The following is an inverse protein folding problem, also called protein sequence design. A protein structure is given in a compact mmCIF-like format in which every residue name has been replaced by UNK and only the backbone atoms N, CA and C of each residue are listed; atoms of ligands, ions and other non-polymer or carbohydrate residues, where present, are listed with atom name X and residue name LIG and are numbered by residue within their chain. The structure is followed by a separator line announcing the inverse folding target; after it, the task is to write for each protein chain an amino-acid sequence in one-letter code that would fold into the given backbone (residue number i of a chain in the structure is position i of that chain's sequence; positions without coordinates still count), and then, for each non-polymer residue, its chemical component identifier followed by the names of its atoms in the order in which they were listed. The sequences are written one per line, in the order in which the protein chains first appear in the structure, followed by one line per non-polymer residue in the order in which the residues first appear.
data_IF_855485835250
#
_entry.id   IF_855485835250
#
_cell.length_a   1.000
_cell.length_b   1.000
_cell.length_c   1.000
_cell.angle_alpha   90.00
_cell.angle_beta   90.00
_cell.angle_gamma   90.00
#
_symmetry.space_group_name_H-M   'P 1'
#
loop_
_entity.id
_entity.type
_entity.pdbx_description
1 polymer ?
#
# COMPACT_ATOMS: atom_id res chain seq x y z
N UNK A 1 -6.20 17.25 16.64
CA UNK A 1 -6.05 16.95 15.52
C UNK A 1 -5.85 18.33 14.44
N UNK A 2 -5.06 18.33 14.30
CA UNK A 2 -5.02 19.54 12.58
C UNK A 2 -5.38 19.17 11.79
N UNK A 3 -6.32 19.58 11.31
CA UNK A 3 -7.23 19.43 10.11
C UNK A 3 -6.65 20.08 8.67
N UNK A 4 -5.79 19.28 8.04
CA UNK A 4 -5.03 19.65 6.69
C UNK A 4 -5.89 20.27 5.83
N UNK A 5 -6.31 22.12 5.41
CA UNK A 5 -6.75 22.34 4.42
C UNK A 5 -6.74 21.62 3.36
N UNK A 6 -7.32 21.17 2.90
CA UNK A 6 -7.75 20.17 1.79
C UNK A 6 -8.22 21.37 0.15
N UNK A 7 -8.32 22.36 0.34
CA UNK A 7 -8.98 23.36 -0.63
C UNK A 7 -8.01 23.50 -1.65
N UNK A 8 -6.79 23.71 -1.15
CA UNK A 8 -5.68 24.32 -2.45
C UNK A 8 -4.51 23.20 -2.65
N UNK A 9 -4.91 21.92 -2.31
CA UNK A 9 -3.41 20.85 -2.41
C UNK A 9 -3.88 20.12 -3.62
N UNK A 10 -3.23 20.27 -4.78
CA UNK A 10 -3.41 19.01 -5.52
C UNK A 10 -2.77 17.87 -5.13
N UNK A 11 -3.50 16.71 -4.95
CA UNK A 11 -3.01 15.44 -4.50
C UNK A 11 -1.45 15.13 -5.68
N UNK A 12 -0.47 14.77 -4.92
CA UNK A 12 0.20 13.91 -5.73
C UNK A 12 0.79 12.74 -5.80
N UNK A 13 0.54 12.38 -7.14
CA UNK A 13 0.37 10.75 -7.04
C UNK A 13 1.64 10.51 -7.64
N UNK A 14 1.34 8.78 -7.43
CA UNK A 14 2.83 8.17 -8.02
C UNK A 14 2.16 7.12 -8.81
N UNK A 15 2.50 7.08 -10.44
CA UNK A 15 1.80 6.13 -11.31
C UNK A 15 2.79 4.82 -11.18
N UNK A 16 2.27 3.37 -11.08
CA UNK A 16 2.70 2.67 -11.57
C UNK A 16 2.84 2.42 -12.95
N UNK A 17 4.45 2.63 -13.14
CA UNK A 17 5.01 2.46 -14.65
C UNK A 17 4.94 0.90 -15.17
N UNK A 18 3.55 0.23 -15.55
CA UNK A 18 3.79 -1.06 -15.91
C UNK A 18 3.87 -1.03 -17.21
N UNK A 19 4.38 -1.54 -17.93
CA UNK A 19 4.11 -2.39 -19.68
C UNK A 19 2.70 -2.79 -19.94
N UNK A 20 1.62 -2.29 -20.56
CA UNK A 20 1.02 -2.69 -20.87
C UNK A 20 0.77 -4.15 -21.87
N UNK A 21 1.47 -4.20 -22.36
CA UNK A 21 2.11 -5.32 -22.82
C UNK A 21 2.36 -6.69 -22.54
N UNK A 22 3.03 -6.70 -21.26
CA UNK A 22 3.98 -7.65 -20.59
C UNK A 22 2.95 -8.45 -19.44
N UNK A 23 1.65 -7.64 -19.43
CA UNK A 23 0.66 -8.36 -18.32
C UNK A 23 0.05 -9.57 -18.90
N UNK A 24 0.78 -10.58 -18.04
CA UNK A 24 0.75 -12.20 -17.99
C UNK A 24 -1.30 -12.13 -17.67
N UNK A 25 -1.62 -12.81 -18.22
CA UNK A 25 -3.11 -13.30 -18.37
C UNK A 25 -3.16 -14.06 -16.84
N UNK A 26 -2.06 -15.00 -16.16
CA UNK A 26 -2.14 -15.68 -15.38
C UNK A 26 -2.16 -14.60 -13.61
N UNK A 27 -1.96 -13.28 -13.97
CA UNK A 27 -2.49 -12.17 -12.53
C UNK A 27 -4.04 -12.50 -12.83
N UNK A 28 -4.42 -12.95 -13.74
CA UNK A 28 -6.12 -12.76 -13.32
C UNK A 28 -6.83 -14.25 -12.94
N UNK A 29 -5.79 -14.90 -12.18
CA UNK A 29 -6.10 -15.97 -11.91
C UNK A 29 -6.07 -16.11 -10.15
N UNK A 30 -7.48 -16.54 -9.48
CA UNK A 30 -8.07 -16.39 -8.00
C UNK A 30 -6.62 -16.85 -7.37
N UNK A 31 -5.92 -15.86 -6.34
CA UNK A 31 -4.63 -16.88 -5.72
C UNK A 31 -5.63 -17.14 -4.55
N UNK A 32 -5.43 -18.28 -4.01
CA UNK A 32 -6.12 -18.88 -2.59
C UNK A 32 -5.25 -17.93 -1.40
N UNK A 33 -6.61 -17.15 -0.44
CA UNK A 33 -6.09 -16.52 0.62
C UNK A 33 -5.12 -17.89 1.03
N UNK A 34 -4.29 -17.70 1.99
CA UNK A 34 -4.08 -18.92 3.51
C UNK A 34 -4.71 -19.14 4.26
N UNK A 35 -5.40 -20.17 4.58
CA UNK A 35 -6.41 -20.40 5.82
C UNK A 35 -5.93 -19.90 6.69
N UNK A 36 -6.75 -19.09 8.14
CA UNK A 36 -6.51 -18.09 9.00
C UNK A 36 -7.00 -19.20 10.03
N UNK A 37 -6.39 -18.61 10.98
CA UNK A 37 -7.03 -19.42 12.84
C UNK A 37 -8.25 -18.33 12.64
N UNK A 38 -9.27 -18.76 13.97
CA UNK A 38 -10.20 -17.68 14.38
C UNK A 38 -9.76 -16.48 14.34
N UNK A 39 -8.93 -16.34 15.68
CA UNK A 39 -8.55 -15.08 16.00
C UNK A 39 -7.86 -14.32 15.47
N UNK A 40 -6.81 -14.76 13.99
CA UNK A 40 -6.41 -13.61 13.22
C UNK A 40 -7.43 -13.53 12.03
N UNK A 41 -8.75 -14.72 11.73
CA UNK A 41 -9.80 -14.04 11.09
C UNK A 41 -10.96 -12.98 11.58
N UNK A 42 -10.63 -12.63 12.95
CA UNK A 42 -11.13 -11.31 13.42
C UNK A 42 -10.95 -10.29 13.52
N UNK A 43 -9.62 -10.33 13.99
CA UNK A 43 -8.45 -9.14 14.11
C UNK A 43 -8.18 -8.60 12.71
N UNK A 44 -8.56 -9.63 11.22
CA UNK A 44 -8.29 -9.27 10.25
C UNK A 44 -9.57 -8.56 9.47
N UNK A 45 -10.72 -8.69 10.00
CA UNK A 45 -11.64 -8.36 8.96
C UNK A 45 -11.97 -6.91 10.13
N UNK A 46 -11.31 -6.45 11.88
CA UNK A 46 -11.45 -5.62 12.18
C UNK A 46 -11.24 -4.46 11.69
N UNK A 47 -9.60 -4.85 11.39
CA UNK A 47 -8.74 -3.94 10.28
C UNK A 47 -8.86 -3.42 9.10
N UNK A 48 -9.92 -4.37 8.31
CA UNK A 48 -10.22 -4.45 7.12
C UNK A 48 -11.53 -3.50 6.97
N UNK A 49 -12.31 -3.40 7.57
CA UNK A 49 -13.33 -2.61 7.78
C UNK A 49 -13.14 -1.22 8.15
N UNK A 50 -11.97 -0.81 9.18
CA UNK A 50 -11.11 0.14 9.52
C UNK A 50 -10.57 0.88 8.28
N UNK A 51 -9.97 -0.22 7.24
CA UNK A 51 -9.84 0.57 5.63
C UNK A 51 -10.66 0.90 5.17
N UNK A 52 -11.77 0.49 4.87
CA UNK A 52 -12.85 0.26 4.39
C UNK A 52 -13.70 1.89 4.67
N UNK A 53 -13.67 2.02 6.11
CA UNK A 53 -13.76 3.42 6.95
C UNK A 53 -13.21 4.91 6.32
N UNK A 54 -11.65 4.16 6.78
CA UNK A 54 -10.93 5.27 6.29
C UNK A 54 -11.17 5.53 5.00
N UNK A 55 -11.54 4.85 3.90
CA UNK A 55 -11.65 5.23 2.82
C UNK A 55 -10.52 5.21 1.84
N UNK A 56 -9.33 3.85 2.42
CA UNK A 56 -8.15 3.81 1.87
C UNK A 56 -8.06 2.45 0.54
N UNK A 57 -9.17 2.23 0.69
CA UNK A 57 -10.04 0.74 -0.21
C UNK A 57 -11.37 1.43 -0.49
N UNK A 58 -11.52 0.41 -1.47
CA UNK A 58 -13.49 0.51 -1.99
C UNK A 58 -13.51 -1.13 -2.92
N UNK A 59 -14.80 -1.35 -2.76
CA UNK A 59 -14.96 -2.75 -3.61
C UNK A 59 -14.54 -2.50 -5.26
N UNK A 60 -14.06 -3.70 -5.45
CA UNK A 60 -13.57 -3.73 -6.97
C UNK A 60 -14.18 -5.38 -7.66
N UNK A 61 -14.46 -4.32 -9.18
CA UNK A 61 -14.62 -5.82 -9.97
C UNK A 61 -13.81 -6.09 -10.83
N UNK A 62 -12.28 -5.79 -10.59
CA UNK A 62 -11.24 -5.63 -11.47
C UNK A 62 -11.18 -7.51 -11.39
N UNK A 63 -10.21 -7.61 -13.03
CA UNK A 63 -9.65 -9.00 -12.97
C UNK A 63 -8.59 -9.27 -12.15
N UNK A 64 -7.70 -8.38 -11.56
CA UNK A 64 -6.57 -8.25 -11.15
C UNK A 64 -7.06 -9.18 -9.76
N UNK A 65 -5.89 -9.57 -9.17
CA UNK A 65 -5.75 -10.44 -7.76
C UNK A 65 -4.69 -10.59 -7.14
N UNK A 66 -4.30 -10.07 -6.16
CA UNK A 66 -3.32 -10.11 -5.44
C UNK A 66 -3.84 -10.23 -4.12
N UNK A 67 -3.22 -11.45 -2.88
CA UNK A 67 -3.83 -12.58 -2.31
C UNK A 67 -3.56 -11.44 -1.01
N UNK A 68 -4.43 -11.43 -0.10
CA UNK A 68 -3.93 -10.70 1.45
C UNK A 68 -3.56 -11.63 2.53
N UNK A 69 -2.52 -11.27 3.41
CA UNK A 69 -1.87 -11.34 4.05
C UNK A 69 -2.08 -10.60 5.54
N UNK A 70 -2.13 -11.38 6.69
CA UNK A 70 -2.46 -11.35 7.99
C UNK A 70 -0.46 -11.95 8.59
N UNK A 71 -0.24 -10.63 9.10
CA UNK A 71 1.10 -10.77 9.74
C UNK A 71 0.85 -10.40 11.56
N UNK A 72 1.24 -11.30 12.10
CA UNK A 72 1.17 -11.09 13.68
C UNK A 72 2.83 -10.73 14.09
N UNK A 73 2.47 -9.14 14.47
CA UNK A 73 3.85 -8.66 15.17
C UNK A 73 4.20 -9.32 16.60
N UNK A 74 5.82 -8.96 16.85
CA UNK A 74 5.83 -9.33 17.74
C UNK A 74 5.18 -8.53 19.30
N UNK A 75 5.11 -7.29 18.68
CA UNK A 75 4.19 -6.76 19.84
C UNK A 75 2.92 -7.40 19.97
N UNK A 76 2.43 -8.38 19.26
CA UNK A 76 1.19 -8.73 19.44
C UNK A 76 0.03 -8.23 18.56
N UNK A 77 0.54 -7.49 17.68
CA UNK A 77 -0.33 -6.75 17.24
C UNK A 77 -0.56 -7.45 16.01
N UNK A 78 -1.82 -7.20 14.89
CA UNK A 78 -1.78 -7.66 13.86
C UNK A 78 -1.72 -6.88 12.38
N UNK A 79 -0.98 -6.61 11.42
CA UNK A 79 -1.18 -6.15 10.31
C UNK A 79 -1.70 -6.80 8.89
N UNK A 80 -2.31 -6.22 8.68
CA UNK A 80 -2.48 -6.16 7.30
C UNK A 80 -1.48 -5.94 5.80
N UNK A 81 -1.67 -7.09 5.30
CA UNK A 81 -0.07 -6.95 4.27
C UNK A 81 -0.78 -7.96 2.72
N UNK A 82 -0.26 -6.67 1.59
CA UNK A 82 -0.67 -7.30 0.41
C UNK A 82 0.24 -7.99 -0.45
N UNK A 83 0.32 -9.33 -0.35
CA UNK A 83 1.20 -10.12 -1.38
C UNK A 83 1.17 -9.50 -3.17
N UNK A 84 2.10 -8.61 -3.12
CA UNK A 84 2.00 -7.59 -4.50
C UNK A 84 3.09 -8.75 -5.27
N UNK A 85 4.18 -9.78 -4.44
CA UNK A 85 5.32 -10.14 -5.20
C UNK A 85 5.18 -10.71 -6.59
N UNK A 86 4.45 -11.01 -7.23
CA UNK A 86 3.95 -11.14 -8.44
C UNK A 86 3.33 -9.76 -9.31
N UNK A 87 2.95 -8.90 -8.99
CA UNK A 87 2.72 -7.68 -9.39
C UNK A 87 3.76 -6.96 -9.76
N UNK A 88 4.82 -7.04 -8.56
CA UNK A 88 6.25 -5.92 -8.80
C UNK A 88 7.21 -6.67 -9.43
N UNK A 89 7.09 -7.78 -10.08
CA UNK A 89 7.97 -8.28 -11.01
C UNK A 89 7.44 -7.37 -12.99
N UNK A 90 6.34 -7.15 -13.00
CA UNK A 90 6.04 -6.28 -14.04
C UNK A 90 5.93 -4.47 -13.85
N UNK A 91 6.24 -4.74 -12.89
CA UNK A 91 6.30 -3.19 -12.40
C UNK A 91 8.14 -2.36 -13.30
N UNK A 92 8.23 -1.11 -13.72
CA UNK A 92 9.32 -0.77 -13.99
C UNK A 92 10.16 -0.36 -13.25
N UNK A 93 11.21 -0.46 -12.75
CA UNK A 93 12.21 0.33 -11.69
C UNK A 93 12.14 1.44 -11.70
N UNK A 94 12.47 2.49 -10.75
CA UNK A 94 11.88 4.02 -10.68
C UNK A 94 13.42 4.02 -10.06
N UNK A 95 14.47 4.06 -10.34
CA UNK A 95 15.94 4.37 -9.34
C UNK A 95 15.63 5.77 -9.10
N UNK A 96 15.35 5.82 -7.66
CA UNK A 96 15.20 7.66 -7.09
C UNK A 96 16.60 7.30 -6.25
N UNK A 97 17.82 8.15 -6.81
CA UNK A 97 18.90 8.10 -5.78
C UNK A 97 18.77 8.33 -4.25
N UNK A 98 18.69 7.52 -3.78
CA UNK A 98 19.35 8.17 -1.90
C UNK A 98 20.89 8.67 -1.94
N UNK A 99 21.05 9.86 -1.51
CA UNK A 99 22.25 10.45 -1.47
C UNK A 99 22.63 9.66 -0.41
N UNK A 100 23.90 9.43 -0.20
CA UNK A 100 24.83 8.98 0.86
C UNK A 100 25.13 9.61 2.26
N UNK A 101 25.02 8.76 2.94
CA UNK A 101 24.62 9.33 4.27
C UNK A 101 25.66 10.03 4.92
N UNK A 102 26.55 9.90 4.61
CA UNK A 102 27.97 11.03 5.48
C UNK A 102 27.50 12.68 4.68
N UNK A 103 27.26 12.38 3.36
CA UNK A 103 27.61 13.64 2.41
C UNK A 103 25.92 14.35 2.84
N UNK A 104 24.66 13.40 3.24
CA UNK A 104 23.66 14.50 3.99
C UNK A 104 23.97 14.52 5.38
N UNK A 105 24.67 14.03 6.29
CA UNK A 105 25.21 14.47 7.74
C UNK A 105 25.82 15.39 7.56
N UNK A 106 26.92 15.84 6.90
CA UNK A 106 27.83 16.92 6.62
C UNK A 106 26.97 18.17 6.60
N UNK A 107 25.95 17.68 5.60
CA UNK A 107 25.18 19.19 5.33
C UNK A 107 24.18 19.93 6.19
N UNK A 108 23.81 18.85 7.20
CA UNK A 108 22.71 19.29 8.24
C UNK A 108 23.34 19.73 9.41
N UNK A 109 25.13 19.28 9.32
CA UNK A 109 25.53 19.17 10.66
C UNK A 109 26.22 21.09 10.88
N UNK A 110 25.65 21.94 9.61
CA UNK A 110 25.84 23.22 9.53
C UNK A 110 24.65 23.92 10.63
N UNK A 111 23.73 23.24 10.85
CA UNK A 111 22.13 23.97 11.97
C UNK A 111 22.57 23.61 12.95
N UNK A 112 22.14 24.68 13.36
CA UNK A 112 21.98 24.58 14.66
C UNK A 112 20.59 24.05 15.87
N UNK A 113 19.43 23.70 14.76
CA UNK A 113 18.37 23.59 15.12
C UNK A 113 18.21 22.42 14.13
N UNK A 114 17.40 21.45 14.86
CA UNK A 114 16.67 20.11 14.00
C UNK A 114 15.20 19.73 14.49
N UNK A 115 14.62 19.55 13.43
CA UNK A 115 13.20 19.04 14.01
C UNK A 115 12.77 18.21 13.06
N UNK A 116 12.40 16.63 13.27
CA UNK A 116 12.03 15.15 12.71
C UNK A 116 10.28 15.64 12.43
N UNK A 117 9.96 15.20 10.87
CA UNK A 117 8.65 15.42 10.74
C UNK A 117 8.42 13.46 10.48
N UNK A 118 7.48 12.92 10.98
CA UNK A 118 6.83 11.84 10.98
C UNK A 118 5.58 11.78 10.22
N UNK A 119 5.29 11.07 8.88
CA UNK A 119 4.15 10.80 8.65
C UNK A 119 3.45 9.92 8.74
N UNK A 120 2.67 10.11 9.68
CA UNK A 120 1.70 8.68 9.53
C UNK A 120 0.95 8.18 8.87
N UNK A 121 1.16 7.38 8.81
CA UNK A 121 0.90 6.13 7.19
C UNK A 121 0.79 6.55 5.48
N UNK A 122 2.20 7.46 5.62
CA UNK A 122 2.36 7.89 4.57
C UNK A 122 2.20 7.77 3.35
N UNK A 123 2.25 6.24 3.34
CA UNK A 123 1.93 5.45 1.40
C UNK A 123 0.43 6.00 1.47
N UNK A 124 -0.12 5.68 2.85
CA UNK A 124 -2.15 5.96 2.79
C UNK A 124 -2.61 7.56 2.04
N UNK A 125 -1.36 8.55 1.96
CA UNK A 125 -1.83 9.67 1.90
C UNK A 125 -1.70 9.82 0.54
N UNK A 126 -0.69 8.97 -0.36
CA UNK A 126 -0.60 9.69 -1.59
C UNK A 126 -1.39 8.74 -3.11
N UNK A 127 -2.21 9.46 -3.21
CA UNK A 127 -3.67 8.65 -3.85
C UNK A 127 -3.05 7.57 -5.19
N UNK A 128 -3.42 6.52 -5.42
CA UNK A 128 -3.20 6.27 -6.89
C UNK A 128 -4.00 6.68 -7.84
N UNK A 129 -3.18 6.66 -9.16
CA UNK A 129 -4.16 7.10 -10.16
C UNK A 129 -5.30 6.19 -10.80
N UNK A 130 -6.55 6.74 -11.30
CA UNK A 130 -7.45 5.41 -11.04
C UNK A 130 -7.42 4.62 -12.28
N UNK A 131 -6.70 4.21 -13.65
CA UNK A 131 -6.32 3.50 -14.44
C UNK A 131 -5.11 2.44 -13.51
N UNK A 132 -4.59 2.50 -12.76
CA UNK A 132 -3.63 1.66 -11.85
C UNK A 132 -4.56 1.15 -10.82
N UNK A 133 -5.59 2.18 -9.79
CA UNK A 133 -5.87 0.97 -8.66
C UNK A 133 -6.43 -0.58 -8.58
N UNK A 134 -6.93 -0.38 -10.11
CA UNK A 134 -7.33 -1.91 -10.44
C UNK A 134 -6.25 -3.12 -10.35
N UNK A 135 -4.96 -2.78 -10.27
CA UNK A 135 -3.48 -3.41 -10.74
C UNK A 135 -3.45 -4.08 -9.24
N UNK A 136 -4.03 -3.07 -8.01
CA UNK A 136 -3.83 -3.37 -6.80
C UNK A 136 -5.03 -4.14 -5.86
N UNK A 137 -6.18 -4.21 -7.23
CA UNK A 137 -6.81 -5.30 -6.07
C UNK A 137 -6.44 -6.38 -5.56
N UNK A 138 -6.57 -6.07 -4.33
CA UNK A 138 -6.39 -7.76 -3.54
C UNK A 138 -8.42 -8.63 -3.16
N UNK A 139 -7.75 -9.64 -2.86
CA UNK A 139 -8.49 -10.88 -2.83
C UNK A 139 -8.57 -11.22 -1.26
N UNK A 140 -9.58 -10.75 -0.57
CA UNK A 140 -10.04 -11.28 1.02
C UNK A 140 -11.04 -12.39 0.69
N UNK A 141 -10.76 -13.42 1.30
CA UNK A 141 -11.91 -14.45 0.89
C UNK A 141 -13.35 -14.35 1.91
N UNK A 142 -13.44 -13.71 2.64
CA UNK A 142 -14.33 -13.38 3.55
C UNK A 142 -15.31 -12.64 2.77
N UNK A 143 -14.85 -11.51 2.47
CA UNK A 143 -15.59 -10.53 1.85
C UNK A 143 -15.44 -9.74 0.26
N UNK A 144 -14.86 -10.64 0.01
CA UNK A 144 -14.33 -10.45 -2.06
C UNK A 144 -13.27 -9.55 -2.47
N UNK A 145 -13.34 -8.79 -3.64
CA UNK A 145 -12.16 -8.18 -4.17
C UNK A 145 -12.22 -6.91 -3.60
N UNK A 146 -11.25 -6.14 -3.28
CA UNK A 146 -11.17 -4.97 -2.81
C UNK A 146 -9.85 -4.13 -3.33
N UNK A 147 -9.67 -2.97 -4.32
CA UNK A 147 -8.91 -1.64 -4.86
C UNK A 147 -8.82 -0.67 -3.80
#
# INVERSE_FOLDING_TARGET
ATVFNSKNFTPITFPLKVPEDEIPKAHKSRMRTRPLDNESQQKANELFEGLIKDKYIEPSTSDWTSPLVIIKKQDGSYRIACDYTKLNLYIKDDPFEIPYINTFLQKIAQYKYYATIDFKAAYHQFPLPEKERDKTTVFFSQKGKYR
#
